data_IF_866605185972
#
_entry.id   IF_866605185972
#
_cell.length_a   1.000
_cell.length_b   1.000
_cell.length_c   1.000
_cell.angle_alpha   90.00
_cell.angle_beta   90.00
_cell.angle_gamma   90.00
#
_symmetry.space_group_name_H-M   'P 1'
#
loop_
_entity.id
_entity.type
_entity.pdbx_description
1 polymer ?
#
# COMPACT_ATOMS: atom_id res chain seq x y z
N UNK A 1 -4.09 13.44 -37.36
CA UNK A 1 -5.65 13.95 -36.58
C UNK A 1 -5.91 13.20 -35.24
N UNK A 2 -6.22 14.14 -34.35
CA UNK A 2 -6.63 14.16 -32.76
C UNK A 2 -7.75 14.27 -32.63
N UNK A 3 -8.78 13.72 -31.60
CA UNK A 3 -10.12 14.03 -30.83
C UNK A 3 -9.94 15.18 -30.52
N UNK A 4 -10.89 16.52 -30.66
CA UNK A 4 -10.29 17.57 -29.81
C UNK A 4 -11.43 17.30 -28.82
N UNK A 5 -12.73 16.93 -29.03
CA UNK A 5 -13.81 16.64 -28.25
C UNK A 5 -14.99 15.55 -28.59
N UNK A 6 -15.16 14.20 -28.02
CA UNK A 6 -15.54 13.12 -28.00
C UNK A 6 -16.71 12.89 -27.37
N UNK A 7 -18.27 12.69 -27.75
CA UNK A 7 -19.35 12.48 -26.98
C UNK A 7 -18.96 11.42 -25.95
N UNK A 8 -20.19 11.42 -24.90
CA UNK A 8 -20.54 10.38 -23.84
C UNK A 8 -21.25 9.27 -24.40
N UNK A 9 -22.38 9.93 -25.16
CA UNK A 9 -23.32 9.13 -25.96
C UNK A 9 -23.18 9.35 -27.23
N UNK A 10 -23.51 8.55 -28.38
CA UNK A 10 -23.23 8.52 -29.47
C UNK A 10 -25.01 8.54 -30.13
N UNK A 11 -25.40 9.42 -30.66
CA UNK A 11 -26.93 9.78 -30.90
C UNK A 11 -27.09 8.89 -32.24
N UNK A 12 -28.37 9.30 -32.46
CA UNK A 12 -28.60 8.53 -34.38
C UNK A 12 -28.56 9.15 -35.06
N UNK A 13 -28.28 10.45 -34.92
CA UNK A 13 -28.08 11.67 -35.79
C UNK A 13 -26.84 12.03 -35.33
N UNK A 14 -25.11 11.63 -34.94
CA UNK A 14 -24.66 11.94 -34.90
C UNK A 14 -23.37 12.63 -36.44
N UNK A 15 -22.63 13.42 -35.74
CA UNK A 15 -21.77 14.15 -37.43
C UNK A 15 -20.49 14.34 -36.82
N UNK A 16 -19.60 13.82 -37.57
CA UNK A 16 -17.99 14.04 -37.54
C UNK A 16 -18.04 15.60 -37.91
N UNK A 17 -17.20 16.22 -37.29
CA UNK A 17 -16.46 17.47 -37.51
C UNK A 17 -14.67 17.69 -37.59
N UNK A 18 -14.16 18.33 -38.88
CA UNK A 18 -13.02 18.19 -38.56
C UNK A 18 -12.92 19.87 -38.52
N UNK A 19 -12.21 20.67 -37.20
CA UNK A 19 -11.21 22.18 -37.12
C UNK A 19 -10.07 22.20 -37.80
N UNK A 20 -10.06 22.89 -38.97
CA UNK A 20 -9.20 23.41 -40.05
C UNK A 20 -8.80 25.48 -39.05
N UNK A 21 -7.63 25.12 -38.84
CA UNK A 21 -7.06 26.55 -38.64
C UNK A 21 -5.86 27.26 -39.73
N UNK A 22 -6.28 28.16 -39.62
CA UNK A 22 -4.97 28.53 -41.20
C UNK A 22 -4.02 29.14 -40.20
N UNK A 23 -3.09 29.64 -41.07
CA UNK A 23 -1.91 30.45 -40.22
C UNK A 23 -2.14 31.56 -39.22
N UNK A 24 -3.18 32.27 -40.20
CA UNK A 24 -3.83 33.32 -39.78
C UNK A 24 -4.57 33.55 -38.11
N UNK A 25 -4.77 32.42 -37.80
CA UNK A 25 -5.44 31.93 -36.82
C UNK A 25 -6.75 31.80 -36.89
N UNK A 26 -7.40 31.89 -38.08
CA UNK A 26 -8.91 31.62 -38.49
C UNK A 26 -9.32 30.18 -38.75
N UNK A 27 -10.54 30.01 -37.71
CA UNK A 27 -10.44 28.07 -37.63
C UNK A 27 -12.03 28.10 -38.34
N UNK A 28 -11.61 27.25 -39.14
CA UNK A 28 -13.52 26.40 -39.35
C UNK A 28 -13.30 24.94 -39.43
N UNK A 29 -15.08 24.52 -39.24
CA UNK A 29 -15.74 23.44 -39.29
C UNK A 29 -15.93 23.38 -40.12
N UNK A 30 -15.36 21.53 -40.99
CA UNK A 30 -15.70 21.18 -41.78
C UNK A 30 -16.69 19.70 -41.84
N UNK A 31 -17.18 19.09 -42.71
CA UNK A 31 -18.23 18.04 -42.26
C UNK A 31 -17.47 16.58 -42.80
N UNK A 32 -17.32 15.84 -41.97
CA UNK A 32 -16.22 14.81 -42.19
C UNK A 32 -17.57 13.74 -42.32
N UNK A 33 -17.42 13.15 -44.04
CA UNK A 33 -18.69 12.60 -44.62
C UNK A 33 -18.40 10.85 -43.67
N UNK A 34 -16.88 10.88 -44.03
CA UNK A 34 -16.40 9.15 -43.58
C UNK A 34 -15.14 9.44 -42.68
N UNK A 35 -14.69 9.27 -41.68
CA UNK A 35 -13.75 8.97 -40.87
C UNK A 35 -12.69 8.40 -41.06
N UNK A 36 -13.28 7.02 -41.63
CA UNK A 36 -12.07 5.92 -42.06
C UNK A 36 -11.52 6.43 -43.11
N UNK A 37 -12.61 6.57 -44.01
CA UNK A 37 -11.24 6.97 -44.99
C UNK A 37 -10.58 8.31 -44.92
N UNK A 38 -10.92 9.41 -44.33
CA UNK A 38 -9.79 10.68 -44.15
C UNK A 38 -8.97 10.49 -43.50
N UNK A 39 -8.93 9.22 -42.77
CA UNK A 39 -7.49 8.55 -41.71
C UNK A 39 -6.89 7.59 -42.48
N UNK A 40 -7.60 6.64 -43.19
CA UNK A 40 -7.08 5.35 -43.96
C UNK A 40 -5.43 5.70 -44.41
N UNK A 41 -5.19 6.57 -45.56
CA UNK A 41 -4.36 7.67 -45.67
C UNK A 41 -2.55 7.68 -44.70
N UNK A 42 -3.32 7.92 -43.59
CA UNK A 42 -2.03 8.68 -42.26
C UNK A 42 -1.61 6.83 -41.68
N UNK A 43 -2.70 5.97 -42.01
CA UNK A 43 -2.02 4.64 -41.02
C UNK A 43 -1.22 4.08 -41.83
N UNK A 44 -1.68 3.48 -42.95
CA UNK A 44 -0.76 3.04 -44.18
C UNK A 44 -0.95 3.22 -45.76
N UNK A 45 -0.32 2.97 -46.73
CA UNK A 45 -0.27 2.94 -48.28
C UNK A 45 -1.33 1.73 -48.70
N UNK A 46 -2.04 1.15 -48.17
CA UNK A 46 -2.34 0.18 -48.34
C UNK A 46 -3.92 0.67 -48.29
N UNK A 47 -4.87 0.52 -49.99
CA UNK A 47 -6.30 0.91 -49.31
C UNK A 47 -7.32 -0.20 -48.81
N UNK A 48 -6.81 -0.87 -47.88
CA UNK A 48 -7.84 -2.13 -47.23
C UNK A 48 -8.78 -1.68 -46.08
N UNK A 49 -10.08 -1.95 -46.42
CA UNK A 49 -10.59 -1.51 -44.91
C UNK A 49 -10.21 -1.27 -43.77
N UNK A 50 -9.97 -0.18 -43.25
CA UNK A 50 -9.84 -0.16 -41.36
C UNK A 50 -10.86 0.58 -41.09
N UNK A 51 -10.95 -0.10 -40.08
CA UNK A 51 -11.78 0.76 -38.78
C UNK A 51 -11.56 0.62 -37.81
N UNK A 52 -11.49 2.42 -37.36
CA UNK A 52 -10.99 3.55 -36.54
C UNK A 52 -11.62 3.69 -35.30
N UNK A 53 -11.45 3.23 -34.32
CA UNK A 53 -11.81 3.75 -33.32
C UNK A 53 -12.09 5.16 -32.69
N UNK A 54 -13.12 6.05 -33.06
CA UNK A 54 -13.15 7.65 -32.75
C UNK A 54 -12.63 8.03 -31.35
N UNK A 55 -12.50 7.69 -30.14
CA UNK A 55 -12.46 7.53 -29.10
C UNK A 55 -10.44 7.58 -28.73
N UNK A 56 -10.47 7.06 -29.01
CA UNK A 56 -8.63 5.89 -29.10
C UNK A 56 -7.89 5.93 -30.36
N UNK A 57 -8.57 6.03 -31.16
CA UNK A 57 -8.15 6.38 -32.52
C UNK A 57 -7.27 4.61 -32.81
N UNK A 58 -7.48 3.86 -31.85
CA UNK A 58 -6.68 2.31 -32.23
C UNK A 58 -7.68 1.77 -33.59
N UNK A 59 -6.90 1.31 -34.48
CA UNK A 59 -7.35 0.60 -36.00
C UNK A 59 -7.41 -1.36 -35.29
N UNK A 60 -8.49 -1.45 -35.99
CA UNK A 60 -8.97 -3.09 -36.29
C UNK A 60 -9.06 -3.41 -38.01
N UNK A 61 -7.93 -4.49 -37.97
CA UNK A 61 -7.52 -4.62 -39.82
C UNK A 61 -8.89 -6.01 -40.16
N UNK A 62 -9.43 -6.02 -41.29
CA UNK A 62 -10.13 -7.24 -41.91
C UNK A 62 -9.34 -8.34 -41.71
N UNK A 63 -9.54 -8.99 -40.32
CA UNK A 63 -8.40 -10.58 -40.15
C UNK A 63 -9.62 -11.82 -40.10
N UNK A 64 -10.74 -11.63 -40.70
CA UNK A 64 -11.81 -12.91 -40.96
C UNK A 64 -12.71 -12.51 -39.88
N UNK A 65 -12.48 -11.90 -39.00
CA UNK A 65 -13.81 -11.85 -38.00
C UNK A 65 -14.60 -10.33 -38.05
N UNK A 66 -15.87 -10.97 -38.02
CA UNK A 66 -16.46 -8.84 -37.68
C UNK A 66 -16.01 -7.85 -37.04
N UNK A 67 -15.85 -7.23 -37.68
CA UNK A 67 -15.02 -5.73 -37.45
C UNK A 67 -16.36 -5.02 -36.33
N UNK A 68 -17.40 -5.20 -36.32
CA UNK A 68 -18.62 -4.47 -35.60
C UNK A 68 -18.36 -5.57 -33.74
N UNK A 69 -17.86 -6.86 -34.30
CA UNK A 69 -17.55 -7.43 -32.86
C UNK A 69 -16.66 -6.97 -32.09
N UNK A 70 -15.60 -6.89 -33.06
CA UNK A 70 -14.23 -6.28 -32.36
C UNK A 70 -14.19 -4.80 -31.61
N UNK A 71 -14.97 -4.00 -32.44
CA UNK A 71 -15.39 -2.58 -32.05
C UNK A 71 -16.38 -2.53 -30.58
N UNK A 72 -17.35 -3.89 -30.34
CA UNK A 72 -18.08 -4.01 -29.22
C UNK A 72 -17.18 -4.45 -28.14
N UNK A 73 -16.34 -5.02 -28.02
CA UNK A 73 -15.69 -5.64 -27.21
C UNK A 73 -14.45 -4.30 -27.11
N UNK A 74 -13.83 -3.66 -27.77
CA UNK A 74 -13.04 -2.89 -27.70
C UNK A 74 -13.80 -1.84 -27.09
N UNK A 75 -15.44 -1.41 -27.08
CA UNK A 75 -15.76 -0.65 -26.32
C UNK A 75 -16.43 -0.58 -24.99
N UNK A 76 -16.13 -1.67 -24.39
CA UNK A 76 -16.54 -2.55 -22.66
C UNK A 76 -15.28 -1.76 -22.07
N UNK A 77 -13.94 -1.45 -22.71
CA UNK A 77 -12.71 -1.04 -22.08
C UNK A 77 -12.81 0.65 -22.16
N UNK A 78 -12.69 1.13 -23.82
CA UNK A 78 -12.22 2.08 -24.47
C UNK A 78 -13.57 3.08 -23.70
N UNK A 79 -15.08 2.52 -24.11
CA UNK A 79 -16.45 3.69 -23.50
C UNK A 79 -16.44 3.92 -22.35
N UNK A 80 -15.91 3.38 -21.39
CA UNK A 80 -15.87 3.89 -19.96
C UNK A 80 -14.74 4.71 -19.81
N UNK A 81 -13.66 4.57 -20.55
CA UNK A 81 -12.68 5.46 -20.17
C UNK A 81 -12.14 7.14 -21.08
N UNK A 82 -11.46 7.67 -20.13
CA UNK A 82 -11.48 9.18 -21.25
C UNK A 82 -10.77 9.06 -22.27
N UNK A 83 -11.45 9.66 -23.72
CA UNK A 83 -11.12 9.36 -24.72
C UNK A 83 -9.18 10.02 -25.15
N UNK A 84 -8.54 9.44 -24.99
CA UNK A 84 -6.90 9.45 -25.13
C UNK A 84 -6.56 8.65 -26.19
N UNK A 85 -5.63 8.86 -26.94
CA UNK A 85 -4.61 7.71 -27.78
C UNK A 85 -3.51 7.12 -27.24
N UNK A 86 -3.51 5.71 -26.83
CA UNK A 86 -2.98 5.15 -26.19
C UNK A 86 -1.41 4.97 -26.75
N UNK A 87 -0.21 5.47 -26.59
CA UNK A 87 0.84 5.48 -26.91
C UNK A 87 1.62 4.52 -26.31
N UNK A 88 2.15 2.65 -26.47
CA UNK A 88 2.68 2.37 -25.73
C UNK A 88 4.06 2.45 -26.37
N UNK A 89 5.07 2.43 -25.09
CA UNK A 89 6.30 2.63 -25.63
C UNK A 89 6.99 1.54 -26.73
N UNK A 90 7.84 1.75 -27.41
CA UNK A 90 8.48 1.06 -28.60
C UNK A 90 9.11 0.08 -28.44
N UNK A 91 9.08 -0.48 -29.29
CA UNK A 91 10.03 -2.23 -29.18
C UNK A 91 11.57 -1.70 -29.21
N UNK A 92 12.30 -1.76 -28.49
CA UNK A 92 14.11 -2.37 -28.69
C UNK A 92 14.30 -1.90 -30.37
N UNK A 93 15.73 -2.17 -30.48
CA UNK A 93 15.81 -2.02 -31.85
C UNK A 93 15.67 -3.45 -32.01
N UNK A 94 15.61 -4.63 -31.67
CA UNK A 94 15.55 -5.93 -31.66
C UNK A 94 14.51 -6.68 -32.00
N UNK A 95 12.78 -5.55 -31.89
CA UNK A 95 11.70 -5.49 -31.54
C UNK A 95 11.30 -6.71 -30.17
N UNK A 96 11.98 -6.29 -29.33
CA UNK A 96 11.46 -6.82 -28.16
C UNK A 96 10.84 -5.73 -27.89
N UNK A 97 9.69 -6.33 -26.87
CA UNK A 97 8.79 -5.44 -26.42
C UNK A 97 8.88 -4.51 -25.19
N UNK A 98 9.00 -2.88 -24.64
CA UNK A 98 9.65 -2.64 -23.60
C UNK A 98 9.70 -2.97 -21.82
N UNK A 99 10.42 -3.69 -21.33
CA UNK A 99 9.86 -4.51 -20.07
C UNK A 99 10.08 -3.53 -18.59
N UNK A 100 9.51 -3.86 -17.74
CA UNK A 100 9.72 -2.95 -16.85
C UNK A 100 10.23 -4.23 -15.35
N UNK A 101 11.17 -3.72 -14.90
CA UNK A 101 11.59 -5.01 -13.92
C UNK A 101 11.95 -3.67 -12.58
N UNK A 102 11.70 -4.08 -11.65
CA UNK A 102 11.84 -3.82 -9.91
C UNK A 102 13.62 -4.08 -9.52
N UNK A 103 13.86 -2.65 -9.85
CA UNK A 103 15.46 -2.47 -9.70
C UNK A 103 15.83 -2.78 -8.31
N UNK A 104 14.97 -2.02 -7.03
CA UNK A 104 15.43 -2.04 -5.50
C UNK A 104 15.34 -3.34 -4.99
N UNK A 105 16.26 -4.21 -4.81
CA UNK A 105 16.41 -5.36 -4.63
C UNK A 105 16.18 -5.50 -3.14
N UNK A 106 16.95 -4.26 -2.81
CA UNK A 106 17.01 -4.44 -0.45
C UNK A 106 15.45 -4.29 -0.08
N UNK A 107 14.41 -3.43 -1.10
CA UNK A 107 13.08 -3.11 -1.33
C UNK A 107 12.25 -4.25 -1.06
N UNK A 108 12.62 -5.47 -1.52
CA UNK A 108 11.82 -6.78 -1.63
C UNK A 108 11.78 -7.14 -0.43
N UNK A 109 12.40 -7.34 0.25
CA UNK A 109 12.84 -7.99 1.74
C UNK A 109 11.00 -8.02 2.10
N UNK A 110 10.84 -8.97 2.35
CA UNK A 110 9.55 -8.79 3.57
C UNK A 110 9.80 -8.43 5.56
N UNK A 111 9.28 -7.44 5.15
CA UNK A 111 9.38 -7.36 7.10
C UNK A 111 8.94 -8.40 7.85
N UNK A 112 9.60 -8.48 8.74
CA UNK A 112 9.73 -9.75 9.62
C UNK A 112 8.49 -9.63 10.99
N UNK A 113 8.50 -8.25 10.98
CA UNK A 113 7.48 -7.84 12.45
C UNK A 113 7.03 -6.41 11.86
N UNK A 114 5.96 -6.81 12.23
CA UNK A 114 5.18 -5.28 11.65
C UNK A 114 4.24 -5.08 13.08
N UNK A 115 3.54 -3.61 13.30
CA UNK A 115 3.03 -3.72 13.99
C UNK A 115 1.75 -2.68 13.29
N UNK A 116 0.64 -3.43 13.80
CA UNK A 116 -1.06 -2.20 12.98
C UNK A 116 -1.81 -2.07 14.74
N UNK A 117 -2.04 -0.66 14.62
CA UNK A 117 -2.51 -0.36 15.76
C UNK A 117 -3.35 0.49 15.06
N UNK A 118 -4.62 0.87 15.95
CA UNK A 118 -5.69 1.88 16.38
C UNK A 118 -5.98 2.35 17.58
N UNK A 119 -6.48 3.80 17.49
CA UNK A 119 -6.89 4.44 18.72
C UNK A 119 -8.46 4.59 18.77
N UNK A 120 -9.29 4.68 19.94
CA UNK A 120 -10.47 5.03 20.34
C UNK A 120 -10.62 6.17 21.56
N UNK A 121 -11.06 7.12 21.04
CA UNK A 121 -11.24 8.41 21.73
C UNK A 121 -12.63 9.06 22.64
N UNK A 122 -13.13 9.55 23.38
CA UNK A 122 -13.85 10.18 23.89
C UNK A 122 -13.87 11.11 23.40
N UNK A 123 -15.40 12.00 22.56
CA UNK A 123 -15.25 13.38 22.02
C UNK A 123 -15.89 14.19 23.00
N UNK A 124 -15.20 15.11 23.91
CA UNK A 124 -15.53 15.61 25.85
C UNK A 124 -15.82 17.16 24.90
N UNK A 125 -17.62 17.26 25.36
CA UNK A 125 -17.67 18.82 24.46
C UNK A 125 -17.04 19.93 25.22
N UNK A 126 -16.81 20.89 24.48
CA UNK A 126 -16.38 22.13 25.25
C UNK A 126 -17.67 22.55 25.43
N UNK A 127 -17.60 23.31 26.60
CA UNK A 127 -18.64 24.49 26.55
C UNK A 127 -17.82 25.98 26.72
N UNK A 128 -19.48 26.88 25.64
CA UNK A 128 -18.61 28.25 25.46
C UNK A 128 -18.74 28.75 26.79
N UNK A 129 -17.56 29.44 27.54
CA UNK A 129 -16.61 30.22 28.85
C UNK A 129 -15.64 29.61 29.61
N UNK A 130 -14.73 28.53 28.84
CA UNK A 130 -13.96 28.38 28.84
C UNK A 130 -12.70 29.06 28.23
N UNK A 131 -12.36 30.33 28.77
CA UNK A 131 -11.51 31.53 28.35
C UNK A 131 -10.18 31.33 27.73
N UNK A 132 -10.20 30.96 26.25
CA UNK A 132 -8.74 31.10 25.40
C UNK A 132 -8.55 30.87 24.30
N UNK A 133 -9.19 31.25 23.38
CA UNK A 133 -8.87 31.26 21.96
C UNK A 133 -9.79 32.51 21.21
N UNK A 134 -9.13 33.12 20.99
CA UNK A 134 -9.19 34.20 20.02
C UNK A 134 -8.61 34.04 18.40
N UNK A 135 -9.76 32.55 18.13
CA UNK A 135 -9.64 32.02 16.42
C UNK A 135 -11.22 32.99 16.11
N UNK A 136 -11.05 33.12 14.19
CA UNK A 136 -12.08 32.54 13.60
C UNK A 136 -12.89 31.51 13.69
N UNK A 137 -12.15 30.60 14.76
CA UNK A 137 -13.10 28.97 14.74
C UNK A 137 -13.32 28.78 16.04
N UNK A 138 -13.92 28.24 16.35
CA UNK A 138 -14.73 28.06 17.71
C UNK A 138 -14.69 26.49 17.92
N UNK A 139 -12.98 26.03 18.81
CA UNK A 139 -13.59 24.61 19.37
C UNK A 139 -14.52 24.20 20.15
N UNK A 140 -15.27 23.09 19.53
CA UNK A 140 -16.26 22.74 20.10
C UNK A 140 -16.61 21.43 20.64
N UNK A 141 -15.53 20.04 20.76
CA UNK A 141 -14.52 18.86 21.74
C UNK A 141 -13.80 19.20 21.52
N UNK A 142 -12.56 18.25 22.47
CA UNK A 142 -11.49 17.55 22.75
C UNK A 142 -12.01 16.44 22.89
N UNK A 143 -10.90 15.87 22.18
CA UNK A 143 -10.39 14.52 21.61
C UNK A 143 -9.14 13.84 22.32
N UNK A 144 -10.15 13.30 23.69
CA UNK A 144 -9.26 12.12 24.84
C UNK A 144 -8.49 11.10 24.12
N UNK A 145 -7.61 10.22 23.96
CA UNK A 145 -7.35 8.64 23.88
C UNK A 145 -7.85 7.87 24.91
N UNK A 146 -8.88 7.03 24.55
CA UNK A 146 -9.53 6.13 25.79
C UNK A 146 -9.33 4.79 25.57
N UNK A 147 -8.71 4.45 24.34
CA UNK A 147 -8.33 2.79 24.31
C UNK A 147 -7.52 2.86 22.92
N UNK A 148 -6.92 1.83 22.71
CA UNK A 148 -5.94 1.31 21.96
C UNK A 148 -6.15 -0.63 21.54
N UNK A 149 -5.75 -0.41 20.04
CA UNK A 149 -5.58 -2.10 20.43
C UNK A 149 -4.28 -2.04 19.10
N UNK A 150 -3.00 -2.78 19.67
CA UNK A 150 -2.14 -3.17 18.94
C UNK A 150 -2.42 -4.66 18.49
N UNK A 151 -1.88 -4.84 17.28
CA UNK A 151 -1.92 -6.10 16.77
C UNK A 151 -0.17 -6.37 16.10
N UNK A 152 0.57 -7.33 16.47
CA UNK A 152 1.87 -7.68 16.13
C UNK A 152 1.75 -9.03 15.21
N UNK A 153 2.17 -8.71 13.94
CA UNK A 153 2.25 -9.52 12.67
C UNK A 153 3.12 -10.06 12.48
N UNK A 154 3.78 -11.23 13.03
CA UNK A 154 5.18 -12.11 12.78
C UNK A 154 4.97 -12.78 11.50
N UNK A 155 5.85 -12.91 10.67
CA UNK A 155 5.99 -13.55 9.59
C UNK A 155 5.94 -14.94 9.75
N UNK A 156 4.69 -15.45 8.94
CA UNK A 156 4.48 -17.01 8.86
C UNK A 156 5.58 -18.05 8.58
N UNK A 157 6.62 -17.45 7.93
CA UNK A 157 8.14 -18.51 8.31
C UNK A 157 9.26 -18.27 9.38
N UNK A 158 8.74 -17.54 10.34
CA UNK A 158 9.55 -17.41 11.67
C UNK A 158 8.80 -18.44 12.12
N UNK A 159 9.12 -19.43 12.85
CA UNK A 159 8.89 -20.53 13.62
C UNK A 159 8.52 -19.78 15.35
N UNK A 160 7.42 -20.11 15.56
CA UNK A 160 7.30 -20.08 17.25
C UNK A 160 8.09 -20.08 18.26
N UNK A 161 9.25 -21.21 17.97
CA UNK A 161 10.33 -21.32 19.11
C UNK A 161 11.66 -20.15 19.12
N UNK A 162 11.36 -19.13 17.84
CA UNK A 162 12.23 -18.19 17.44
C UNK A 162 11.83 -16.83 17.90
N UNK A 163 10.35 -16.67 18.47
CA UNK A 163 9.36 -15.96 18.79
C UNK A 163 9.86 -15.06 19.97
N UNK A 164 10.28 -14.00 20.38
CA UNK A 164 9.91 -13.23 21.87
C UNK A 164 9.09 -14.17 22.34
N UNK A 165 9.57 -14.86 24.02
CA UNK A 165 8.92 -15.94 24.60
C UNK A 165 7.09 -14.98 24.92
N UNK A 166 6.74 -13.72 24.79
CA UNK A 166 5.57 -13.29 24.81
C UNK A 166 5.13 -12.56 24.19
N UNK A 167 5.38 -13.50 22.68
CA UNK A 167 4.39 -12.28 21.67
C UNK A 167 2.89 -12.64 21.48
N UNK A 168 2.08 -11.90 21.49
CA UNK A 168 1.02 -12.10 21.62
C UNK A 168 0.13 -12.66 21.14
N UNK A 169 -0.53 -14.06 21.74
CA UNK A 169 -1.22 -14.63 20.50
C UNK A 169 -2.29 -13.82 20.26
N UNK A 170 -2.91 -13.05 20.85
CA UNK A 170 -4.32 -11.89 20.68
C UNK A 170 -3.74 -10.49 20.63
N UNK A 171 -4.45 -9.91 19.45
CA UNK A 171 -3.89 -8.50 19.50
C UNK A 171 -4.56 -8.18 21.24
N UNK A 172 -3.45 -7.09 21.36
CA UNK A 172 -3.80 -6.19 23.08
C UNK A 172 -4.94 -5.05 23.00
N UNK A 173 -5.71 -4.85 23.55
CA UNK A 173 -6.29 -4.29 24.12
C UNK A 173 -6.37 -3.22 25.24
N UNK A 174 -6.10 -2.09 25.44
CA UNK A 174 -6.15 -1.23 26.98
C UNK A 174 -7.38 -0.05 26.56
N UNK A 175 -7.90 0.38 27.43
CA UNK A 175 -8.47 1.31 27.59
C UNK A 175 -8.54 1.54 29.05
N UNK A 176 -7.87 2.82 29.55
CA UNK A 176 -7.81 3.70 30.18
C UNK A 176 -7.42 5.54 30.07
N UNK A 177 -7.62 6.13 31.24
CA UNK A 177 -6.76 7.61 30.53
C UNK A 177 -5.48 7.67 30.17
N UNK A 178 -4.51 6.92 30.59
CA UNK A 178 -3.34 6.60 30.36
C UNK A 178 -3.32 6.05 29.31
N UNK A 179 -4.40 5.41 28.45
CA UNK A 179 -3.88 4.61 26.97
C UNK A 179 -2.78 5.29 26.02
N UNK A 180 -2.64 6.60 25.75
CA UNK A 180 -1.61 7.09 25.30
C UNK A 180 -0.57 6.67 25.43
N UNK A 181 0.08 6.85 27.11
CA UNK A 181 1.23 6.42 27.39
C UNK A 181 1.85 5.13 27.66
N UNK A 182 0.35 4.09 27.54
CA UNK A 182 0.62 2.91 27.58
C UNK A 182 1.03 2.18 26.60
N UNK A 183 0.30 2.78 25.17
CA UNK A 183 0.83 2.57 24.28
C UNK A 183 2.01 2.47 23.30
N UNK A 184 2.41 4.38 23.98
CA UNK A 184 4.39 4.17 23.96
C UNK A 184 4.67 3.42 25.07
N UNK A 185 4.64 2.55 26.23
CA UNK A 185 5.35 2.18 27.01
C UNK A 185 5.13 0.53 26.27
N UNK A 186 4.72 -0.33 25.96
CA UNK A 186 3.78 -1.47 24.87
C UNK A 186 5.08 -0.97 23.55
N UNK A 187 5.13 -0.36 23.07
CA UNK A 187 5.32 -0.47 21.81
C UNK A 187 7.04 -0.38 22.08
N UNK A 188 7.57 0.20 23.25
CA UNK A 188 9.00 0.32 23.22
C UNK A 188 9.28 -1.12 23.87
N UNK A 189 8.51 -1.65 24.71
CA UNK A 189 8.88 -2.71 24.61
C UNK A 189 9.26 -4.24 23.67
N UNK A 190 7.67 -3.87 23.21
CA UNK A 190 7.45 -4.28 21.70
C UNK A 190 8.92 -4.40 20.88
N UNK A 191 9.53 -3.46 20.65
CA UNK A 191 10.73 -3.42 19.72
C UNK A 191 11.74 -3.80 20.46
N UNK A 192 12.42 -3.60 21.52
CA UNK A 192 13.15 -3.62 22.53
C UNK A 192 13.33 -5.68 22.12
N UNK A 193 12.24 -6.46 22.46
CA UNK A 193 12.29 -7.73 22.32
C UNK A 193 12.46 -8.40 20.11
N UNK A 194 11.82 -7.51 19.60
CA UNK A 194 12.04 -7.26 17.86
C UNK A 194 13.90 -6.84 18.01
N UNK A 195 14.12 -5.90 18.66
CA UNK A 195 15.40 -5.53 18.79
C UNK A 195 16.46 -6.80 18.98
N UNK A 196 16.30 -7.62 19.83
CA UNK A 196 17.25 -8.76 19.97
C UNK A 196 16.96 -9.69 19.10
N UNK A 197 16.23 -10.12 18.45
CA UNK A 197 15.66 -11.23 17.31
C UNK A 197 16.61 -10.86 16.56
N UNK A 198 16.69 -9.57 15.52
CA UNK A 198 17.09 -8.96 14.67
C UNK A 198 19.02 -8.96 14.89
N UNK A 199 19.34 -8.92 16.10
CA UNK A 199 20.62 -9.05 16.49
C UNK A 199 21.19 -10.42 16.58
N UNK A 200 20.28 -10.95 17.06
CA UNK A 200 20.92 -12.94 17.05
C UNK A 200 20.67 -13.29 15.47
N UNK A 201 21.87 -12.89 15.02
CA UNK A 201 22.11 -13.47 13.30
C UNK A 201 22.46 -14.60 13.42
N UNK A 202 21.53 -15.61 12.96
CA UNK A 202 22.21 -16.81 13.04
C UNK A 202 22.49 -17.01 11.80
N UNK A 203 23.64 -18.25 12.06
CA UNK A 203 24.33 -19.43 10.21
C UNK A 203 23.20 -19.55 10.11
N UNK A 204 23.83 -19.68 8.81
CA UNK A 204 23.06 -20.54 7.24
C UNK A 204 23.06 -22.17 7.99
N UNK A 205 21.73 -22.53 7.83
CA UNK A 205 21.63 -24.06 8.78
C UNK A 205 21.78 -24.83 7.28
N UNK A 206 23.05 -26.52 7.27
CA UNK A 206 23.25 -27.21 6.36
C UNK A 206 22.46 -26.94 5.11
N UNK A 207 22.85 -27.09 3.99
CA UNK A 207 22.14 -27.41 2.62
C UNK A 207 21.38 -28.59 2.43
N UNK A 208 20.44 -29.09 2.35
CA UNK A 208 20.09 -30.49 2.04
C UNK A 208 20.46 -30.96 0.60
N UNK A 209 20.29 -32.15 0.36
CA UNK A 209 20.93 -32.52 -1.02
C UNK A 209 20.32 -31.86 -2.09
N UNK A 210 19.20 -32.06 -2.01
CA UNK A 210 18.73 -31.51 -3.21
C UNK A 210 18.62 -29.87 -3.34
N UNK A 211 18.72 -28.86 -2.20
CA UNK A 211 18.99 -27.63 -2.04
C UNK A 211 20.77 -27.28 -3.21
N UNK A 212 21.60 -28.49 -2.35
CA UNK A 212 22.61 -28.20 -3.56
C UNK A 212 22.70 -28.89 -4.55
N UNK A 213 21.92 -29.39 -4.82
CA UNK A 213 22.19 -29.74 -6.41
C UNK A 213 21.09 -28.73 -7.01
N UNK A 214 20.34 -28.19 -6.62
CA UNK A 214 19.69 -26.92 -7.32
C UNK A 214 20.24 -25.20 -6.90
N UNK A 215 21.04 -25.41 -6.06
CA UNK A 215 22.42 -24.74 -6.51
C UNK A 215 23.52 -24.99 -7.04
N UNK A 216 23.95 -25.83 -7.29
CA UNK A 216 24.98 -25.56 -8.40
C UNK A 216 24.41 -26.16 -10.09
N UNK A 217 23.08 -26.39 -10.35
CA UNK A 217 22.89 -26.57 -11.55
C UNK A 217 22.17 -24.87 -11.82
N UNK A 218 21.99 -23.60 -10.93
CA UNK A 218 21.09 -22.45 -11.19
C UNK A 218 21.60 -21.89 -11.65
N UNK A 219 21.48 -21.02 -12.45
CA UNK A 219 22.27 -20.45 -13.90
C UNK A 219 22.22 -18.35 -13.41
N UNK A 220 21.02 -18.29 -12.78
CA UNK A 220 19.83 -17.12 -12.83
C UNK A 220 20.19 -16.80 -10.75
N UNK A 221 20.34 -15.56 -10.64
CA UNK A 221 20.15 -15.22 -9.32
C UNK A 221 18.38 -14.96 -9.04
N UNK A 222 17.86 -15.56 -7.88
CA UNK A 222 16.92 -15.40 -7.93
C UNK A 222 15.87 -14.17 -7.27
N UNK A 223 16.71 -13.28 -6.85
CA UNK A 223 16.41 -11.84 -6.48
C UNK A 223 16.04 -10.82 -7.46
N UNK A 224 16.44 -11.50 -9.07
CA UNK A 224 16.86 -10.51 -10.01
C UNK A 224 16.48 -11.01 -11.04
N UNK A 225 16.64 -12.24 -11.37
CA UNK A 225 16.64 -13.18 -12.17
C UNK A 225 17.50 -13.46 -13.71
N UNK A 226 18.77 -12.51 -13.94
CA UNK A 226 19.86 -12.09 -14.46
C UNK A 226 20.78 -13.30 -14.12
N UNK A 227 21.72 -13.78 -15.09
CA UNK A 227 22.68 -14.43 -14.96
C UNK A 227 23.49 -14.41 -13.98
N UNK A 228 24.16 -15.24 -13.41
CA UNK A 228 25.91 -14.90 -13.01
C UNK A 228 26.93 -14.79 -13.44
N UNK A 229 27.91 -13.98 -13.16
CA UNK A 229 29.00 -13.52 -14.16
C UNK A 229 30.29 -13.43 -13.40
N UNK A 230 31.05 -13.31 -13.95
CA UNK A 230 32.73 -13.14 -12.96
C UNK A 230 32.82 -12.15 -12.04
N UNK A 231 32.31 -11.25 -12.35
CA UNK A 231 32.08 -10.19 -11.32
C UNK A 231 30.97 -9.76 -10.79
N UNK A 232 29.73 -10.62 -10.87
CA UNK A 232 29.30 -11.32 -9.38
C UNK A 232 28.74 -12.08 -9.49
N UNK A 233 29.47 -13.18 -8.57
CA UNK A 233 29.75 -14.49 -8.18
C UNK A 233 28.28 -14.91 -7.90
N UNK A 234 27.72 -16.08 -8.29
CA UNK A 234 27.07 -17.15 -7.04
C UNK A 234 27.34 -17.09 -5.51
N UNK A 235 26.56 -16.91 -4.92
CA UNK A 235 26.68 -16.75 -3.15
C UNK A 235 25.11 -17.55 -2.35
N UNK A 236 25.78 -18.24 -1.53
CA UNK A 236 23.98 -18.60 -1.13
C UNK A 236 23.60 -17.69 -0.25
N UNK A 237 22.75 -16.81 -0.45
CA UNK A 237 21.57 -16.62 0.58
C UNK A 237 20.97 -17.16 1.14
N UNK A 238 20.58 -16.68 2.55
CA UNK A 238 19.54 -17.30 3.79
C UNK A 238 19.42 -16.07 4.38
N UNK A 239 18.42 -16.32 5.23
CA UNK A 239 17.28 -15.71 6.18
C UNK A 239 18.50 -15.81 8.00
N UNK A 240 18.41 -14.52 8.03
CA UNK A 240 19.63 -13.76 9.19
C UNK A 240 18.67 -14.53 10.58
N UNK A 241 17.53 -14.77 10.45
CA UNK A 241 16.51 -14.86 11.67
C UNK A 241 16.29 -16.00 11.87
N UNK A 242 15.79 -17.07 10.06
CA UNK A 242 15.60 -18.65 11.17
C UNK A 242 16.41 -19.28 10.23
N UNK A 243 17.48 -19.28 9.84
CA UNK A 243 19.30 -19.82 9.02
C UNK A 243 18.88 -20.47 7.83
N UNK A 244 17.13 -20.59 7.16
CA UNK A 244 16.90 -21.24 6.54
C UNK A 244 17.43 -20.61 4.74
N UNK A 245 18.18 -21.80 3.94
CA UNK A 245 18.33 -21.66 2.54
C UNK A 245 17.41 -20.64 1.53
N UNK A 246 17.68 -19.68 1.39
CA UNK A 246 16.85 -19.00 0.41
C UNK A 246 16.79 -19.02 -0.85
N UNK A 247 18.21 -19.34 -1.70
CA UNK A 247 18.52 -19.59 -2.91
C UNK A 247 19.58 -19.02 -3.32
N UNK A 248 20.37 -18.81 -4.80
CA UNK A 248 21.30 -18.90 -5.42
C UNK A 248 21.30 -17.10 -5.46
N UNK A 249 22.23 -16.60 -4.49
CA UNK A 249 22.06 -14.45 -5.09
C UNK A 249 23.43 -14.71 -5.96
N UNK A 250 22.71 -13.15 -6.44
CA UNK A 250 24.49 -12.63 -6.63
C UNK A 250 25.11 -11.95 -5.29
N UNK A 251 26.14 -11.84 -5.43
CA UNK A 251 27.01 -11.59 -4.31
C UNK A 251 26.81 -10.03 -4.26
N UNK A 252 26.41 -8.99 -5.27
CA UNK A 252 25.83 -7.66 -4.81
C UNK A 252 24.62 -7.77 -4.13
N UNK A 253 23.56 -8.59 -5.13
CA UNK A 253 22.06 -8.58 -4.81
C UNK A 253 21.81 -9.43 -3.38
N UNK A 254 22.98 -10.11 -2.73
CA UNK A 254 22.77 -10.60 -1.49
C UNK A 254 23.37 -9.59 -0.29
N UNK A 255 24.30 -8.58 -0.97
CA UNK A 255 24.60 -7.59 0.16
C UNK A 255 23.75 -6.49 0.07
N UNK A 256 23.03 -6.46 -0.91
CA UNK A 256 21.73 -5.42 -0.41
C UNK A 256 20.30 -5.67 0.12
N UNK A 257 19.99 -7.13 -0.18
CA UNK A 257 19.48 -8.09 0.80
C UNK A 257 19.72 -8.03 1.92
N UNK A 258 19.69 -6.59 3.25
CA UNK A 258 19.48 -7.15 3.98
C UNK A 258 18.60 -7.14 4.80
N UNK A 259 18.35 -8.15 6.13
CA UNK A 259 17.50 -8.07 7.36
C UNK A 259 17.16 -6.59 7.85
N UNK A 260 15.80 -5.95 7.65
CA UNK A 260 15.50 -4.75 8.74
C UNK A 260 15.88 -4.52 9.73
N UNK A 261 16.28 -3.71 10.34
CA UNK A 261 16.64 -3.37 11.13
C UNK A 261 15.76 -2.48 12.06
N UNK A 262 14.44 -2.44 11.85
CA UNK A 262 13.27 -1.64 12.05
C UNK A 262 12.05 -2.50 12.23
N UNK A 263 11.11 -1.80 13.47
CA UNK A 263 10.06 -1.99 13.24
C UNK A 263 8.95 -1.07 13.27
N UNK A 264 8.12 -1.54 11.93
CA UNK A 264 6.98 -0.52 11.84
C UNK A 264 6.11 -0.86 12.30
N UNK A 265 5.50 0.65 12.99
CA UNK A 265 4.03 0.70 13.28
C UNK A 265 3.39 1.16 12.37
N UNK A 266 1.91 0.80 11.95
CA UNK A 266 0.85 1.07 11.16
C UNK A 266 -0.74 1.85 11.84
N UNK A 267 -0.98 2.67 11.07
CA UNK A 267 -2.25 2.88 11.30
C UNK A 267 -2.85 3.36 10.33
N UNK A 268 -3.82 3.38 9.95
CA UNK A 268 -4.79 3.83 8.62
C UNK A 268 -5.36 5.21 9.39
N UNK A 269 -4.77 5.74 8.63
CA UNK A 269 -4.87 7.18 8.69
C UNK A 269 -4.32 7.90 9.77
N UNK A 270 -3.21 7.78 9.95
CA UNK A 270 -1.98 8.15 11.12
C UNK A 270 -2.22 9.92 11.46
N UNK A 271 -2.21 10.34 10.47
CA UNK A 271 -1.75 11.77 10.51
C UNK A 271 -3.02 12.74 10.37
N UNK A 272 -4.42 11.99 9.91
CA UNK A 272 -5.13 12.77 10.11
C UNK A 272 -6.04 12.40 11.14
N UNK A 273 -5.73 11.43 12.10
CA UNK A 273 -5.94 11.46 13.30
C UNK A 273 -5.31 11.13 14.59
N UNK A 274 -4.81 9.73 14.73
CA UNK A 274 -4.02 9.49 15.84
C UNK A 274 -2.63 9.71 16.30
N UNK A 275 -2.29 10.65 15.60
CA UNK A 275 -0.59 11.57 15.17
C UNK A 275 -0.49 12.28 16.59
N UNK A 276 -1.80 12.97 17.02
CA UNK A 276 -1.97 13.92 17.79
C UNK A 276 -1.76 13.31 19.14
N UNK A 277 -2.26 12.00 19.39
CA UNK A 277 -2.02 11.48 20.94
C UNK A 277 -0.89 10.98 21.12
N UNK A 278 0.21 10.12 20.32
CA UNK A 278 1.57 9.70 20.27
C UNK A 278 2.35 10.78 20.45
N UNK A 279 1.98 11.77 19.39
CA UNK A 279 3.04 12.81 19.58
C UNK A 279 2.93 13.21 20.87
N UNK A 280 2.25 13.87 21.64
CA UNK A 280 1.91 14.03 23.14
C UNK A 280 2.99 13.27 24.07
N UNK A 281 3.14 12.19 24.09
CA UNK A 281 3.72 10.82 24.78
C UNK A 281 5.50 11.19 24.34
N UNK A 282 5.72 11.50 23.57
CA UNK A 282 6.96 11.37 22.94
C UNK A 282 8.18 12.28 23.98
N UNK A 283 8.92 11.69 24.30
CA UNK A 283 9.58 12.05 25.07
C UNK A 283 9.63 12.38 26.74
N UNK A 284 8.60 11.90 27.05
CA UNK A 284 7.96 12.36 28.82
C UNK A 284 8.89 11.29 29.58
N UNK A 285 8.95 10.14 29.16
CA UNK A 285 9.84 9.38 29.90
C UNK A 285 11.23 9.22 29.95
N UNK A 286 11.51 10.03 29.16
CA UNK A 286 13.49 10.75 28.81
C UNK A 286 13.72 11.31 29.84
N UNK A 287 14.88 11.11 30.46
CA UNK A 287 16.07 11.99 31.05
C UNK A 287 16.80 12.72 29.91
N UNK A 288 16.95 13.61 30.85
CA UNK A 288 17.70 15.17 29.95
C UNK A 288 18.95 14.39 28.90
N UNK A 289 19.48 13.77 29.17
CA UNK A 289 20.76 12.86 28.12
C UNK A 289 20.19 11.88 27.18
N UNK A 290 18.96 11.27 27.33
CA UNK A 290 18.11 10.50 26.24
C UNK A 290 17.47 11.48 25.58
N UNK A 291 16.67 12.70 26.01
CA UNK A 291 16.20 13.13 25.44
C UNK A 291 17.05 14.08 23.97
N UNK A 292 18.44 14.58 24.53
CA UNK A 292 19.63 15.49 23.27
C UNK A 292 20.22 13.91 22.70
N UNK A 293 19.71 12.12 23.07
CA UNK A 293 19.83 11.46 22.28
C UNK A 293 18.72 11.16 20.88
N UNK A 294 17.70 11.51 21.45
CA UNK A 294 16.22 11.40 20.79
C UNK A 294 16.27 12.26 19.54
N UNK A 295 16.24 11.65 17.89
CA UNK A 295 16.01 11.92 16.98
C UNK A 295 14.81 11.67 16.41
N UNK A 296 14.00 12.83 16.83
CA UNK A 296 12.37 12.72 15.78
C UNK A 296 12.86 13.33 14.75
N UNK A 297 12.59 12.39 13.39
CA UNK A 297 12.63 13.30 12.34
C UNK A 297 11.11 13.05 11.99
N UNK A 298 10.39 14.19 12.55
CA UNK A 298 9.15 14.46 11.29
C UNK A 298 9.40 14.46 9.78
N UNK A 299 8.81 13.66 9.16
CA UNK A 299 8.85 13.76 7.85
C UNK A 299 7.96 14.43 7.22
N UNK A 300 7.66 15.74 6.42
CA UNK A 300 6.80 16.03 5.87
C UNK A 300 5.29 14.79 5.49
N UNK A 301 4.10 14.45 5.70
CA UNK A 301 2.93 13.62 5.60
C UNK A 301 3.93 12.19 6.06
N UNK A 302 3.46 12.14 7.56
CA UNK A 302 3.10 11.31 8.39
C UNK A 302 4.11 10.20 8.72
N UNK A 303 5.53 10.11 8.93
CA UNK A 303 6.10 9.30 9.07
C UNK A 303 7.04 9.72 10.65
N UNK A 304 6.95 9.08 11.51
CA UNK A 304 7.47 9.36 12.73
C UNK A 304 9.02 8.39 12.79
N UNK A 305 10.19 9.13 12.69
CA UNK A 305 11.17 8.31 13.17
C UNK A 305 11.61 8.46 14.38
N UNK A 306 11.52 7.13 15.73
CA UNK A 306 11.96 6.98 16.72
C UNK A 306 12.84 6.77 17.50
N UNK A 307 14.17 7.17 17.04
CA UNK A 307 15.48 6.44 17.85
C UNK A 307 15.61 6.55 19.08
N UNK A 308 14.75 5.85 20.09
CA UNK A 308 15.45 5.55 21.48
C UNK A 308 15.56 4.06 20.87
N UNK A 309 17.35 4.28 21.65
CA UNK A 309 17.61 2.20 20.78
C UNK A 309 17.45 2.10 19.48
N UNK A 310 17.81 2.53 18.27
CA UNK A 310 18.20 1.94 17.12
C UNK A 310 16.61 1.18 16.54
N UNK A 311 15.57 1.01 17.16
CA UNK A 311 14.80 0.37 16.14
C UNK A 311 13.18 0.44 16.25
N UNK A 312 12.66 1.76 16.41
CA UNK A 312 11.32 2.18 15.49
C UNK A 312 11.78 2.82 14.42
N UNK A 313 11.49 2.85 13.42
CA UNK A 313 11.81 3.75 12.40
C UNK A 313 10.62 4.47 11.50
N UNK A 314 9.65 3.76 11.97
CA UNK A 314 8.81 4.09 10.74
C UNK A 314 7.42 3.67 11.68
N UNK A 315 6.87 4.47 12.13
CA UNK A 315 5.16 4.91 12.54
C UNK A 315 4.80 5.44 11.48
N UNK A 316 3.62 4.98 10.64
CA UNK A 316 3.12 5.46 9.53
C UNK A 316 1.54 5.14 9.05
N UNK A 317 0.64 5.24 8.05
CA UNK A 317 -0.25 5.50 7.59
C UNK A 317 -0.28 4.59 6.57
N UNK A 318 -1.12 3.33 6.54
CA UNK A 318 -1.59 2.52 5.85
C UNK A 318 -2.16 3.18 4.65
N UNK A 319 -2.57 4.25 4.71
CA UNK A 319 -3.93 4.87 3.88
C UNK A 319 -3.03 5.38 2.71
N UNK A 320 -0.90 5.70 2.99
CA UNK A 320 -0.38 5.71 1.60
C UNK A 320 -0.30 4.45 0.54
N UNK A 321 -0.38 3.40 0.92
CA UNK A 321 -0.51 2.12 0.12
C UNK A 321 -1.98 2.04 -0.11
N UNK A 322 -2.83 3.04 0.22
CA UNK A 322 -4.24 2.09 0.03
C UNK A 322 -5.08 3.16 0.31
N UNK A 323 -5.17 4.03 -0.66
CA UNK A 323 -5.84 5.45 -0.52
C UNK A 323 -7.34 5.73 -0.83
N UNK A 324 -7.75 4.56 0.28
CA UNK A 324 -9.37 4.68 0.39
C UNK A 324 -9.55 4.40 2.08
N UNK A 325 -10.77 4.54 2.16
CA UNK A 325 -11.10 3.99 3.27
C UNK A 325 -11.20 2.50 3.50
N UNK A 326 -10.91 2.46 4.91
CA UNK A 326 -11.21 1.09 5.32
C UNK A 326 -12.41 0.22 4.66
N UNK A 327 -13.62 0.97 4.98
CA UNK A 327 -15.30 0.28 4.46
C UNK A 327 -15.31 0.06 3.17
N UNK A 328 -14.48 0.81 2.32
CA UNK A 328 -14.31 0.55 0.91
C UNK A 328 -12.95 -0.51 0.60
N UNK A 329 -12.35 -0.92 1.74
CA UNK A 329 -11.27 -1.78 1.58
C UNK A 329 -11.57 -2.91 1.97
N UNK A 330 -12.34 -2.87 2.82
CA UNK A 330 -12.76 -4.72 2.95
C UNK A 330 -13.92 -4.61 2.55
N UNK A 331 -14.88 -4.35 1.66
CA UNK A 331 -15.87 -4.46 1.06
C UNK A 331 -15.16 -5.30 -0.36
N UNK A 332 -14.13 -5.07 -0.90
CA UNK A 332 -12.97 -5.15 -1.64
C UNK A 332 -12.60 -6.42 -1.74
N UNK A 333 -12.77 -6.94 -0.36
CA UNK A 333 -11.70 -7.58 -0.14
C UNK A 333 -12.11 -9.39 -0.10
N UNK A 334 -12.27 -10.28 -0.66
CA UNK A 334 -12.52 -11.82 -0.83
C UNK A 334 -12.77 -12.32 1.25
N UNK A 335 -14.01 -12.96 1.50
CA UNK A 335 -13.52 -13.42 2.73
C UNK A 335 -12.60 -14.42 3.01
N UNK A 336 -12.11 -15.57 2.14
CA UNK A 336 -10.78 -15.77 2.10
C UNK A 336 -10.22 -15.32 2.69
N UNK A 337 -9.30 -13.93 2.04
CA UNK A 337 -8.08 -13.22 2.21
C UNK A 337 -8.39 -12.64 3.49
N UNK A 338 -9.26 -12.45 4.23
CA UNK A 338 -9.32 -11.97 6.13
C UNK A 338 -8.66 -12.91 6.40
N UNK A 339 -7.59 -13.76 6.39
CA UNK A 339 -6.78 -14.69 7.07
C UNK A 339 -6.23 -14.50 8.22
N UNK A 340 -6.22 -13.16 8.91
CA UNK A 340 -5.75 -12.53 10.16
C UNK A 340 -6.87 -12.27 11.25
N UNK A 341 -7.81 -11.75 10.36
CA UNK A 341 -9.17 -11.75 10.76
C UNK A 341 -9.71 -13.06 11.65
N UNK A 342 -9.93 -14.06 10.74
CA UNK A 342 -10.04 -15.28 11.05
C UNK A 342 -9.40 -16.54 12.03
N UNK A 343 -7.99 -15.93 12.46
CA UNK A 343 -7.62 -16.40 13.69
C UNK A 343 -7.94 -16.22 14.68
N UNK A 344 -9.09 -15.19 14.90
CA UNK A 344 -9.46 -14.54 16.29
C UNK A 344 -11.09 -14.67 16.39
N UNK A 345 -11.60 -14.76 15.33
CA UNK A 345 -12.92 -15.34 15.34
C UNK A 345 -13.71 -16.65 14.68
N UNK A 346 -14.21 -17.46 15.30
CA UNK A 346 -15.09 -18.07 14.78
C UNK A 346 -15.55 -17.96 13.36
N UNK A 347 -15.53 -18.65 12.33
CA UNK A 347 -16.44 -18.83 11.12
C UNK A 347 -17.95 -18.32 11.20
N UNK A 348 -18.34 -18.56 11.73
CA UNK A 348 -19.87 -18.11 11.84
C UNK A 348 -19.98 -16.79 12.25
N UNK A 349 -19.18 -16.13 12.89
CA UNK A 349 -19.24 -14.38 13.19
C UNK A 349 -18.19 -14.02 12.09
N UNK A 350 -17.57 -14.28 11.10
CA UNK A 350 -16.56 -13.53 10.32
C UNK A 350 -17.39 -12.12 9.40
N UNK A 351 -18.91 -13.07 8.98
CA UNK A 351 -19.62 -12.23 8.78
C UNK A 351 -19.94 -10.67 8.75
N UNK A 352 -19.60 -10.65 10.54
CA UNK A 352 -19.88 -9.43 10.75
C UNK A 352 -18.78 -8.71 11.23
N UNK A 353 -17.20 -9.09 11.32
CA UNK A 353 -16.44 -8.89 11.76
C UNK A 353 -15.13 -8.17 10.57
N UNK A 354 -15.70 -9.29 9.43
CA UNK A 354 -15.12 -8.86 8.11
C UNK A 354 -15.52 -6.92 7.27
N UNK A 355 -16.51 -6.50 8.03
CA UNK A 355 -16.83 -5.01 7.85
C UNK A 355 -16.44 -4.04 8.91
N UNK A 356 -16.35 -2.69 8.26
CA UNK A 356 -16.01 -1.95 9.16
C UNK A 356 -16.80 -1.65 9.79
N UNK A 357 -16.64 -1.79 11.52
CA UNK A 357 -16.83 -1.32 13.03
C UNK A 357 -17.79 -0.10 13.07
N UNK A 358 -18.66 0.50 13.70
CA UNK A 358 -19.18 1.34 14.07
C UNK A 358 -18.49 1.62 15.98
N UNK A 359 -18.16 2.70 15.82
CA UNK A 359 -17.56 3.12 16.91
C UNK A 359 -18.64 4.72 17.55
N UNK A 360 -19.72 4.84 18.44
CA UNK A 360 -20.19 6.21 18.32
C UNK A 360 -19.81 7.22 19.16
N UNK A 361 -18.97 8.15 18.70
CA UNK A 361 -17.92 8.99 19.08
C UNK A 361 -19.14 9.80 19.45
N UNK A 362 -20.31 10.60 19.15
CA UNK A 362 -20.92 11.17 19.63
C UNK A 362 -21.56 10.95 21.22
N UNK A 363 -21.76 9.53 21.40
CA UNK A 363 -22.14 9.19 22.51
C UNK A 363 -21.09 9.23 24.14
N UNK A 364 -20.09 8.57 23.23
CA UNK A 364 -18.92 8.13 24.16
C UNK A 364 -18.05 9.72 24.60
N UNK A 365 -18.38 10.76 25.07
CA UNK A 365 -18.10 11.57 25.54
C UNK A 365 -17.55 11.85 26.81
N UNK A 366 -17.56 10.72 27.91
CA UNK A 366 -17.00 10.71 29.16
C UNK A 366 -16.33 9.43 29.37
N UNK A 367 -15.60 9.11 30.09
CA UNK A 367 -14.95 8.02 30.64
C UNK A 367 -16.02 6.87 31.52
N UNK A 368 -17.05 7.84 31.82
CA UNK A 368 -18.60 7.36 32.93
C UNK A 368 -18.95 6.56 31.33
N UNK A 369 -19.18 7.25 30.43
CA UNK A 369 -19.99 6.76 29.36
C UNK A 369 -19.69 5.36 28.19
N UNK A 370 -18.49 4.64 29.05
CA UNK A 370 -17.86 3.49 28.47
C UNK A 370 -18.48 2.60 28.60
N UNK A 371 -18.48 1.63 27.04
CA UNK A 371 -19.22 0.30 26.56
C UNK A 371 -18.70 -0.57 28.22
N UNK A 372 -19.50 -1.23 28.55
CA UNK A 372 -19.24 -2.16 29.64
C UNK A 372 -18.61 -3.31 28.49
N UNK A 373 -17.14 -3.83 29.19
CA UNK A 373 -15.96 -4.54 28.04
C UNK A 373 -16.54 -6.01 27.98
N UNK A 374 -17.84 -6.39 28.22
CA UNK A 374 -18.38 -7.85 27.69
C UNK A 374 -18.70 -8.35 26.34
N UNK A 375 -18.32 -6.95 25.33
CA UNK A 375 -18.30 -7.43 23.72
C UNK A 375 -17.11 -7.29 23.51
N UNK A 376 -16.19 -8.26 23.05
CA UNK A 376 -15.13 -8.09 22.49
C UNK A 376 -15.42 -7.15 20.72
N UNK A 377 -15.34 -5.60 21.20
CA UNK A 377 -15.14 -5.22 19.91
C UNK A 377 -14.38 -5.62 19.21
N UNK A 378 -14.87 -6.27 17.99
CA UNK A 378 -13.77 -6.66 16.72
C UNK A 378 -12.83 -5.90 16.26
N UNK A 379 -11.31 -6.76 16.24
CA UNK A 379 -10.66 -5.80 15.90
C UNK A 379 -10.61 -6.59 14.54
N UNK A 380 -10.86 -5.68 13.64
CA UNK A 380 -11.19 -6.18 12.12
C UNK A 380 -11.49 -4.61 11.85
N UNK A 381 -9.74 -4.28 11.45
CA UNK A 381 -9.40 -3.20 10.42
C UNK A 381 -7.90 -3.60 10.30
#
# INVERSE_FOLDING_TARGET
MYPLKVVKQEKADHRDLLLLTSDEGRSHYTYINDFNKLVASQISGHHSGRHVCNRCLTHFNMDGRDIACRMREHMEYCGTNKATRIVLPACDGNGNPPTTSFINIQRQMRIPYVVYADFESILQKIHPGDDSVRTQTTPYQIHIPMSFCVHVRVADAIPRHLLPINSPAEPYVYTSDDSAKKFMEYIKDVAEKVSLVYSNVRPMLPLTLAQTEAFLNSTSCYLCSPPFTAGNRKVLDHDHITGLYRGPAHFKCNFLYRTPRFLPVLFHNLSGYDAHFIVREFGRDLNDEEKKRLRIQVIPNSVFRYASGRLIREIGGSFRFMASSLDKLSKNLPRSHFKETGKFFPAAHLDLVVRKGVYPYDYIDSFERRFCPRRRLSIAN
#
